data_IF_183118993620
#
_entry.id   IF_183118993620
#
_cell.length_a   1.000
_cell.length_b   1.000
_cell.length_c   1.000
_cell.angle_alpha   90.00
_cell.angle_beta   90.00
_cell.angle_gamma   90.00
#
_symmetry.space_group_name_H-M   'P 1'
#
loop_
_entity.id
_entity.type
_entity.pdbx_description
1 polymer ?
#
# COMPACT_ATOMS: atom_id res chain seq x y z
N UNK A 1 -0.71 -13.72 13.56
CA UNK A 1 -1.40 -12.03 13.18
C UNK A 1 -0.17 -11.44 13.09
N UNK A 2 0.54 -11.14 11.95
CA UNK A 2 1.21 -9.83 11.62
C UNK A 2 1.70 -8.37 11.14
N UNK A 3 -0.04 -8.00 10.17
CA UNK A 3 0.23 -6.82 10.11
C UNK A 3 -1.07 -6.53 10.82
N UNK A 4 -1.31 -5.04 10.42
CA UNK A 4 -2.47 -4.67 11.56
C UNK A 4 -2.78 -3.25 10.42
N UNK A 5 -3.90 -2.93 10.37
CA UNK A 5 -4.21 -1.67 9.79
C UNK A 5 -4.60 -0.77 10.56
N UNK A 6 -3.93 0.30 10.23
CA UNK A 6 -4.03 1.68 11.43
C UNK A 6 -5.32 2.22 10.59
N UNK A 7 -6.21 3.04 11.99
CA UNK A 7 -7.48 3.35 11.36
C UNK A 7 -7.37 4.71 11.94
N UNK A 8 -6.13 4.83 12.77
CA UNK A 8 -6.16 6.31 13.26
C UNK A 8 -6.52 7.71 12.94
N UNK A 9 -7.73 8.20 12.93
CA UNK A 9 -7.56 9.31 12.08
C UNK A 9 -7.33 10.42 13.31
N UNK A 10 -6.19 11.18 12.51
CA UNK A 10 -5.53 12.47 13.13
C UNK A 10 -3.88 12.45 13.28
N UNK A 11 -3.35 11.40 12.96
CA UNK A 11 -2.02 11.44 13.17
C UNK A 11 -0.83 11.97 11.95
N UNK A 12 -0.19 12.67 12.52
CA UNK A 12 0.65 13.44 11.07
C UNK A 12 2.03 12.48 11.00
N UNK A 13 2.15 11.98 9.91
CA UNK A 13 3.44 11.04 9.59
C UNK A 13 4.22 11.77 8.84
N UNK A 14 5.68 11.27 9.22
CA UNK A 14 6.82 11.69 7.86
C UNK A 14 7.08 10.41 7.64
N UNK A 15 7.83 10.90 6.42
CA UNK A 15 8.63 9.59 5.15
C UNK A 15 9.90 9.33 5.68
N UNK A 16 10.17 8.20 6.21
CA UNK A 16 11.07 7.23 6.65
C UNK A 16 11.87 7.04 5.17
N UNK A 17 11.54 6.43 4.82
CA UNK A 17 12.19 5.50 3.70
C UNK A 17 11.35 5.07 2.52
N UNK A 18 11.88 4.96 1.17
CA UNK A 18 10.74 4.24 0.26
C UNK A 18 11.38 2.91 -0.30
N UNK A 19 10.60 1.47 -0.06
CA UNK A 19 10.79 0.50 -0.19
C UNK A 19 10.14 -0.28 -1.35
N UNK A 20 9.49 0.23 -2.02
CA UNK A 20 9.07 -0.21 -2.98
C UNK A 20 8.41 1.10 -4.13
N UNK A 21 8.94 0.90 -5.67
CA UNK A 21 8.54 1.94 -6.94
C UNK A 21 7.92 0.93 -7.81
N UNK A 22 6.73 1.14 -8.41
CA UNK A 22 6.68 -0.17 -9.64
C UNK A 22 7.54 1.01 -10.94
N UNK A 23 7.84 0.30 -11.61
CA UNK A 23 8.70 0.63 -12.75
C UNK A 23 7.92 1.48 -13.68
N UNK A 24 8.53 1.34 -14.96
CA UNK A 24 7.56 2.33 -15.66
C UNK A 24 6.45 1.42 -16.96
N UNK A 25 6.87 -0.25 -16.47
CA UNK A 25 5.70 -0.72 -16.75
C UNK A 25 5.31 -1.52 -15.83
N UNK A 26 3.92 -1.65 -15.44
CA UNK A 26 3.63 -2.52 -14.85
C UNK A 26 3.70 -3.84 -14.75
N UNK A 27 3.76 -5.20 -14.26
CA UNK A 27 4.33 -6.41 -14.30
C UNK A 27 2.75 -6.95 -13.75
N UNK A 28 2.86 -8.28 -13.87
CA UNK A 28 1.61 -9.16 -13.54
C UNK A 28 1.78 -9.34 -11.91
N UNK A 29 3.07 -8.98 -11.29
CA UNK A 29 3.67 -9.59 -9.96
C UNK A 29 3.49 -8.13 -9.45
N UNK A 30 2.73 -6.99 -10.10
CA UNK A 30 2.05 -5.94 -8.96
C UNK A 30 1.25 -5.65 -9.07
N UNK A 31 0.50 -6.66 -10.26
CA UNK A 31 -1.20 -6.67 -10.69
C UNK A 31 -1.60 -7.16 -9.47
N UNK A 32 -2.98 -6.31 -8.66
CA UNK A 32 -4.16 -7.27 -8.14
C UNK A 32 -5.18 -7.34 -8.57
N UNK A 33 -5.58 -8.55 -9.07
CA UNK A 33 -6.55 -8.59 -9.71
C UNK A 33 -7.99 -9.00 -9.21
N UNK A 34 -8.94 -8.72 -9.87
CA UNK A 34 -10.89 -8.73 -9.75
C UNK A 34 -10.59 -10.04 -8.21
N UNK A 35 -11.95 -9.91 -7.36
CA UNK A 35 -12.05 -11.34 -6.29
C UNK A 35 -12.41 -12.59 -6.96
N UNK A 36 -12.50 -12.80 -8.63
CA UNK A 36 -12.38 -13.85 -9.36
C UNK A 36 -10.89 -14.13 -9.27
N UNK A 37 -10.03 -13.83 -9.40
CA UNK A 37 -8.84 -14.31 -9.94
C UNK A 37 -7.91 -13.79 -8.98
N UNK A 38 -8.20 -14.21 -7.73
CA UNK A 38 -7.35 -13.62 -6.43
C UNK A 38 -5.60 -13.75 -7.16
N UNK A 39 -5.17 -12.69 -6.96
CA UNK A 39 -3.53 -12.28 -7.41
C UNK A 39 -2.92 -11.84 -5.96
N UNK A 40 -2.33 -12.15 -4.94
CA UNK A 40 -2.32 -11.19 -4.01
C UNK A 40 -0.45 -10.61 -4.28
N UNK A 41 -0.38 -9.82 -4.29
CA UNK A 41 0.92 -8.94 -3.76
C UNK A 41 1.52 -9.53 -2.45
N UNK A 42 2.43 -10.25 -2.31
CA UNK A 42 2.92 -10.41 -1.45
C UNK A 42 3.94 -9.86 -0.37
N UNK A 43 3.24 -8.45 0.84
CA UNK A 43 4.63 -8.10 0.98
C UNK A 43 4.98 -8.66 2.38
N UNK A 44 6.57 -8.74 2.02
CA UNK A 44 7.24 -9.31 3.56
C UNK A 44 7.98 -8.02 4.17
N UNK A 45 7.79 -7.73 5.53
CA UNK A 45 8.10 -6.56 6.29
C UNK A 45 9.62 -6.30 6.09
N UNK A 46 10.04 -5.08 5.54
CA UNK A 46 11.77 -5.18 5.07
C UNK A 46 12.51 -4.86 6.39
N UNK A 47 12.30 -4.58 7.72
CA UNK A 47 12.68 -4.12 8.73
C UNK A 47 12.67 -5.23 9.38
N UNK A 48 11.88 -6.10 9.61
CA UNK A 48 12.18 -7.34 10.63
C UNK A 48 12.05 -8.67 10.22
N UNK A 49 11.78 -9.00 8.73
CA UNK A 49 11.84 -9.87 7.89
C UNK A 49 11.08 -11.18 8.11
N UNK A 50 10.32 -11.08 9.58
CA UNK A 50 9.35 -12.30 10.43
C UNK A 50 7.82 -12.60 9.72
N UNK A 51 7.38 -11.20 9.11
CA UNK A 51 5.57 -11.07 9.03
C UNK A 51 5.26 -10.58 7.24
N UNK A 52 4.41 -11.16 7.22
CA UNK A 52 3.99 -10.94 5.97
C UNK A 52 2.42 -10.53 5.53
N UNK A 53 2.05 -9.78 4.76
CA UNK A 53 0.61 -9.69 4.55
C UNK A 53 0.57 -9.68 2.88
N UNK A 54 -0.67 -10.20 2.66
CA UNK A 54 -1.39 -10.35 1.33
C UNK A 54 -1.86 -9.44 0.88
N UNK A 55 -1.25 -8.22 -0.15
CA UNK A 55 -2.09 -6.75 -0.42
C UNK A 55 -2.79 -7.90 -1.50
N UNK A 56 -4.70 -7.55 -1.52
CA UNK A 56 -5.22 -8.02 -2.46
C UNK A 56 -6.61 -7.65 -2.72
N UNK A 57 -7.29 -7.62 -3.75
CA UNK A 57 -8.66 -7.18 -3.95
C UNK A 57 -9.51 -7.05 -2.80
N UNK A 58 -9.58 -8.15 -1.99
CA UNK A 58 -10.76 -8.41 -0.73
C UNK A 58 -10.50 -7.02 0.56
N UNK A 59 -8.98 -6.87 -0.07
CA UNK A 59 -8.85 -5.76 1.30
C UNK A 59 -8.54 -4.53 1.21
N UNK A 60 -8.81 -4.22 -0.33
CA UNK A 60 -9.10 -2.74 -0.98
C UNK A 60 -10.37 -2.06 -0.66
N UNK A 61 -11.41 -2.64 -0.12
CA UNK A 61 -12.50 -1.30 0.44
C UNK A 61 -11.69 -0.77 1.35
N UNK A 62 -10.60 -1.07 2.06
CA UNK A 62 -10.16 -0.43 3.43
C UNK A 62 -9.39 0.45 2.47
N UNK A 63 -8.97 0.70 1.10
CA UNK A 63 -7.98 1.97 0.81
C UNK A 63 -8.97 3.53 0.62
N UNK A 64 -8.01 4.65 0.95
CA UNK A 64 -8.61 5.64 1.23
C UNK A 64 -9.29 5.69 2.42
N UNK A 65 -9.44 5.57 3.35
CA UNK A 65 -9.85 5.32 4.62
C UNK A 65 -9.41 6.90 5.28
N UNK A 66 -9.97 7.60 5.19
CA UNK A 66 -10.00 9.11 5.66
C UNK A 66 -9.56 9.31 7.47
N UNK A 67 -8.64 9.82 7.30
CA UNK A 67 -8.05 10.02 8.63
C UNK A 67 -6.50 10.59 9.08
N UNK A 68 -5.78 9.71 8.65
CA UNK A 68 -4.35 10.51 8.72
C UNK A 68 -4.07 11.61 7.25
N UNK A 69 -3.10 12.18 7.94
CA UNK A 69 -2.26 13.37 7.49
C UNK A 69 -1.03 13.14 7.32
N UNK A 70 -0.95 13.00 5.55
CA UNK A 70 0.95 12.42 5.33
C UNK A 70 0.86 13.76 4.67
N UNK A 71 2.34 14.70 4.29
CA UNK A 71 2.63 15.40 3.13
C UNK A 71 2.77 14.66 1.66
N UNK A 72 1.09 14.53 1.20
CA UNK A 72 1.21 14.28 -0.16
C UNK A 72 2.29 14.67 -1.14
N UNK A 73 2.69 16.06 -0.99
CA UNK A 73 3.56 16.47 -1.89
C UNK A 73 4.72 15.66 -1.68
N UNK A 74 5.17 15.28 -0.72
CA UNK A 74 6.70 14.48 -0.33
C UNK A 74 6.65 13.36 -1.34
N UNK A 75 5.15 12.53 -0.86
CA UNK A 75 4.77 11.14 -1.54
C UNK A 75 5.04 11.06 -2.99
N UNK A 76 4.80 12.07 -3.59
CA UNK A 76 4.15 12.40 -4.93
C UNK A 76 5.68 12.27 -5.61
N UNK A 77 6.47 13.29 -4.76
CA UNK A 77 7.75 13.17 -5.43
C UNK A 77 8.73 12.22 -5.28
N UNK A 78 8.10 11.12 -4.43
CA UNK A 78 8.85 9.88 -4.65
C UNK A 78 8.08 9.02 -6.12
N UNK A 79 7.54 9.49 -6.39
CA UNK A 79 6.55 8.69 -7.66
C UNK A 79 5.58 7.78 -7.15
N UNK A 80 5.02 8.32 -5.68
CA UNK A 80 3.64 8.00 -4.87
C UNK A 80 1.93 7.94 -5.57
N UNK A 81 1.76 8.07 -6.76
CA UNK A 81 1.16 8.80 -7.19
C UNK A 81 0.00 7.26 -7.63
N UNK A 82 -0.80 6.96 -6.48
CA UNK A 82 -1.57 6.45 -6.40
C UNK A 82 -3.26 7.14 -6.24
N UNK A 83 -4.29 6.97 -7.06
CA UNK A 83 -5.11 7.49 -6.34
C UNK A 83 -6.20 6.87 -5.37
N UNK A 84 -5.42 5.69 -4.69
CA UNK A 84 -5.34 4.80 -3.78
C UNK A 84 -4.75 4.56 -2.87
N UNK A 85 -4.48 4.77 -1.75
CA UNK A 85 -3.78 4.34 -0.60
C UNK A 85 -4.78 3.48 0.42
N UNK A 86 -3.38 3.11 1.34
CA UNK A 86 -3.49 1.90 2.96
C UNK A 86 -1.92 2.58 3.50
N UNK A 87 -2.61 2.32 5.26
CA UNK A 87 -1.63 2.21 6.02
C UNK A 87 -1.47 0.81 6.70
N UNK A 88 -0.42 0.02 6.51
CA UNK A 88 0.03 -1.33 7.45
C UNK A 88 1.13 -1.14 8.25
N UNK A 89 0.48 -1.39 9.74
CA UNK A 89 1.64 -1.62 11.03
C UNK A 89 2.11 -2.69 10.92
N UNK A 90 3.45 -3.13 11.11
CA UNK A 90 3.82 -4.62 11.20
C UNK A 90 3.87 -4.79 13.38
N UNK A 91 2.67 -6.21 13.37
CA UNK A 91 2.65 -6.22 14.63
C UNK A 91 3.78 -6.66 15.32
N UNK A 92 4.98 -6.97 14.83
CA UNK A 92 6.32 -7.26 15.38
C UNK A 92 7.32 -5.89 15.74
N UNK A 93 7.39 -5.49 14.67
CA UNK A 93 8.32 -4.30 14.93
C UNK A 93 7.91 -2.68 14.88
N UNK A 94 6.37 -2.58 14.88
CA UNK A 94 5.44 -1.48 14.67
C UNK A 94 5.75 -0.47 13.78
N UNK A 95 6.34 -0.89 12.96
CA UNK A 95 6.94 0.01 11.24
C UNK A 95 5.66 -0.02 10.87
N UNK A 96 5.19 1.45 10.22
CA UNK A 96 4.52 1.75 9.39
C UNK A 96 4.57 2.07 8.16
N UNK A 97 3.75 1.45 7.17
CA UNK A 97 3.99 1.68 5.73
C UNK A 97 2.48 2.32 5.54
N UNK A 98 3.03 3.32 4.12
CA UNK A 98 2.09 3.79 3.88
C UNK A 98 2.08 2.80 2.15
N UNK A 99 1.13 2.15 1.59
CA UNK A 99 1.07 1.94 0.12
C UNK A 99 0.01 2.49 -0.88
N UNK A 100 0.97 3.17 -1.79
CA UNK A 100 0.21 3.57 -3.03
C UNK A 100 -0.47 2.59 -3.79
N UNK A 101 -1.30 2.68 -4.45
CA UNK A 101 -1.97 1.74 -5.25
C UNK A 101 -2.90 3.20 -6.56
N UNK A 102 -2.96 2.25 -7.91
CA UNK A 102 -2.86 2.63 -9.09
C UNK A 102 -4.90 1.73 -9.06
N UNK A 103 -5.54 2.30 -10.04
CA UNK A 103 -7.01 1.79 -10.30
C UNK A 103 -6.74 1.59 -12.01
N UNK A 104 -6.85 0.67 -12.24
CA UNK A 104 -7.26 0.56 -14.02
C UNK A 104 -8.05 0.26 -14.14
N UNK A 105 -9.00 0.86 -15.10
CA UNK A 105 -10.37 0.50 -15.58
C UNK A 105 -10.09 -0.87 -16.20
N UNK A 106 -11.71 -1.25 -16.03
CA UNK A 106 -11.87 -2.81 -16.44
C UNK A 106 -11.53 -3.72 -17.97
N UNK A 107 -10.59 -4.03 -17.26
CA UNK A 107 -10.09 -5.16 -18.44
C UNK A 107 -10.56 -6.18 -18.83
N UNK A 108 -12.07 -5.72 -19.64
CA UNK A 108 -12.77 -6.92 -20.37
C UNK A 108 -14.14 -7.42 -19.17
N UNK A 109 -14.14 -5.98 -18.27
CA UNK A 109 -15.24 -6.20 -17.15
C UNK A 109 -14.57 -6.75 -15.75
N UNK A 110 -13.14 -6.29 -15.94
CA UNK A 110 -12.51 -6.89 -14.53
C UNK A 110 -11.98 -5.42 -13.96
N UNK A 111 -12.08 -5.10 -12.56
CA UNK A 111 -11.31 -4.59 -11.96
C UNK A 111 -9.60 -5.14 -11.70
N UNK A 112 -9.01 -4.19 -12.10
CA UNK A 112 -7.30 -4.57 -11.80
C UNK A 112 -6.86 -3.23 -11.11
N UNK A 113 -5.94 -3.73 -10.19
CA UNK A 113 -5.35 -2.67 -8.87
C UNK A 113 -4.50 -2.97 -9.28
N UNK A 114 -3.25 -1.82 -9.08
CA UNK A 114 -1.79 -1.48 -9.55
C UNK A 114 -0.94 -1.11 -7.78
N UNK A 115 -0.55 -2.19 -7.63
CA UNK A 115 0.18 -1.99 -6.69
C UNK A 115 1.95 -0.74 -6.80
N UNK A 116 1.42 0.57 -6.87
CA UNK A 116 2.40 1.95 -7.16
C UNK A 116 3.35 1.98 -6.04
N UNK A 117 3.52 2.17 -4.85
CA UNK A 117 4.64 2.33 -4.02
C UNK A 117 4.25 1.78 -3.10
N UNK A 118 5.33 1.70 -2.22
CA UNK A 118 5.59 1.43 -0.90
C UNK A 118 6.83 1.99 -0.17
N UNK A 119 5.82 2.80 0.88
CA UNK A 119 6.95 4.20 1.74
C UNK A 119 6.97 3.53 3.36
N UNK A 120 7.86 3.10 4.01
CA UNK A 120 7.84 3.47 5.48
C UNK A 120 7.25 5.18 6.36
N UNK A 121 6.59 5.15 7.10
CA UNK A 121 6.37 6.01 7.39
C UNK A 121 6.46 6.01 9.07
N UNK A 122 6.83 7.08 9.77
CA UNK A 122 6.79 7.20 10.83
C UNK A 122 6.01 8.58 11.71
N UNK A 123 4.91 8.13 13.03
CA UNK A 123 4.35 9.33 13.39
C UNK A 123 5.62 10.44 13.64
N UNK A 124 5.15 11.86 13.84
CA UNK A 124 5.34 12.95 13.87
C UNK A 124 5.22 13.48 15.86
#
# INVERSE_FOLDING_TARGET
MGFELVEEPKLKYKIVKQHFLAGPTFTDATKIYDAGRKTPFYFLCPNCKKHSINIDHLNTRYFNKEGFILDLDEVVKLGGAGPMHKLIKCSHCNSIFYIGIGYFEPNNGRDVFDIHTIIEIAEM
#
